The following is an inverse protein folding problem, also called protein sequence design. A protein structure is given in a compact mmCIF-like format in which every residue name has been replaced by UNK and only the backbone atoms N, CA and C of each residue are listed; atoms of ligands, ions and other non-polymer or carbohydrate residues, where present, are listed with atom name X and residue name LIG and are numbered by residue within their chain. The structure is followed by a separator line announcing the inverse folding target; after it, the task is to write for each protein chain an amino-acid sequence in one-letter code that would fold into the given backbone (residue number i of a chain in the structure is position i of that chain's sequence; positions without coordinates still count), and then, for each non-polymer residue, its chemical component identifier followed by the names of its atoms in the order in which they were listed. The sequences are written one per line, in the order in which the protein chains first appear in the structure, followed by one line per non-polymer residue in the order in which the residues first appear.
data_IF_529044812138
#
_entry.id   IF_529044812138
#
_cell.length_a   1.000
_cell.length_b   1.000
_cell.length_c   1.000
_cell.angle_alpha   90.00
_cell.angle_beta   90.00
_cell.angle_gamma   90.00
#
_symmetry.space_group_name_H-M   'P 1'
#
loop_
_entity.id
_entity.type
_entity.pdbx_description
1 polymer ?
#
# COMPACT_ATOMS: atom_id res chain seq x y z
N UNK A 1 3.89 -20.15 7.91
CA UNK A 1 5.41 -20.32 7.07
C UNK A 1 4.83 -19.70 5.65
N UNK A 2 4.47 -20.54 4.61
CA UNK A 2 3.76 -20.02 3.61
C UNK A 2 3.56 -18.45 3.29
N UNK A 3 1.94 -18.65 3.85
CA UNK A 3 1.30 -17.63 4.08
C UNK A 3 2.42 -16.45 4.46
N UNK A 4 3.26 -15.81 5.88
CA UNK A 4 3.37 -14.68 6.14
C UNK A 4 4.75 -14.95 4.87
N UNK A 5 5.37 -15.32 4.22
CA UNK A 5 6.21 -15.44 3.17
C UNK A 5 5.61 -14.45 2.05
N UNK A 6 4.37 -14.93 1.78
CA UNK A 6 3.84 -14.20 0.80
C UNK A 6 3.23 -12.73 0.97
N UNK A 7 2.91 -12.36 2.58
CA UNK A 7 2.45 -11.13 3.01
C UNK A 7 3.86 -10.32 3.15
N UNK A 8 4.98 -10.63 3.50
CA UNK A 8 6.13 -10.39 3.33
C UNK A 8 6.39 -9.42 2.17
N UNK A 9 6.17 -10.22 0.84
CA UNK A 9 6.46 -10.23 -0.18
C UNK A 9 5.29 -9.09 -0.67
N UNK A 10 4.43 -8.87 -0.63
CA UNK A 10 3.44 -7.95 -1.06
C UNK A 10 3.96 -7.08 -0.09
N UNK A 11 4.10 -7.13 1.08
CA UNK A 11 4.08 -5.02 1.90
C UNK A 11 6.16 -4.90 1.10
N UNK A 12 6.84 -5.97 0.80
CA UNK A 12 8.26 -4.79 0.18
C UNK A 12 8.03 -4.52 -0.89
N UNK A 13 7.09 -4.91 -2.06
CA UNK A 13 6.55 -4.66 -3.65
C UNK A 13 5.75 -3.22 -3.31
N UNK A 14 4.52 -2.87 -2.19
CA UNK A 14 3.90 -2.09 -1.75
C UNK A 14 4.77 -1.27 -1.72
N UNK A 15 5.90 -0.98 -0.96
CA UNK A 15 7.08 0.04 -0.73
C UNK A 15 7.42 0.28 -1.99
N UNK A 16 8.06 -0.53 -2.67
CA UNK A 16 8.58 -0.07 -3.99
C UNK A 16 7.59 0.58 -5.30
N UNK A 17 6.60 0.00 -4.58
CA UNK A 17 5.59 1.29 -5.92
C UNK A 17 5.59 2.56 -5.03
N UNK A 18 5.26 2.77 -3.97
CA UNK A 18 5.18 3.66 -3.30
C UNK A 18 6.24 4.65 -3.40
N UNK A 19 7.79 4.27 -3.00
CA UNK A 19 8.91 4.57 -3.09
C UNK A 19 9.06 5.47 -4.65
N UNK A 20 8.49 4.64 -5.52
CA UNK A 20 8.75 5.16 -7.10
C UNK A 20 7.98 6.19 -7.20
N UNK A 21 6.45 5.98 -6.67
CA UNK A 21 5.61 6.90 -6.93
C UNK A 21 5.86 8.38 -6.14
N UNK A 22 6.57 8.08 -5.30
CA UNK A 22 6.61 9.31 -4.15
C UNK A 22 7.77 10.18 -3.88
N UNK A 23 8.91 8.82 -4.40
CA UNK A 23 10.54 9.46 -4.25
C UNK A 23 11.24 9.37 -3.15
N UNK A 24 10.94 9.22 -1.75
CA UNK A 24 11.06 9.56 -0.45
C UNK A 24 10.30 8.35 0.45
N UNK A 25 11.46 8.00 1.26
CA UNK A 25 10.74 6.82 2.35
C UNK A 25 10.20 7.52 3.51
N UNK A 26 10.21 8.93 3.76
CA UNK A 26 9.90 9.69 4.58
C UNK A 26 8.66 9.60 4.04
N UNK A 27 8.00 10.01 3.29
CA UNK A 27 6.56 10.45 2.50
C UNK A 27 5.97 8.99 2.44
N UNK A 28 7.07 7.77 2.04
CA UNK A 28 6.59 6.43 2.29
C UNK A 28 5.64 6.11 3.57
N UNK A 29 6.18 6.44 4.64
CA UNK A 29 5.87 5.75 5.79
C UNK A 29 5.06 6.97 6.51
N UNK A 30 5.00 8.50 5.87
CA UNK A 30 3.67 9.03 6.30
C UNK A 30 2.42 9.11 5.46
N UNK A 31 2.78 8.34 4.35
CA UNK A 31 1.30 7.68 3.41
C UNK A 31 0.69 6.48 3.91
N UNK A 32 1.85 5.53 4.76
CA UNK A 32 1.34 4.30 5.30
C UNK A 32 0.20 4.99 6.72
N UNK A 33 0.61 5.85 7.76
CA UNK A 33 0.57 6.41 8.71
C UNK A 33 -0.91 7.41 8.44
N UNK A 34 -0.92 7.60 7.38
CA UNK A 34 -1.88 9.16 7.44
C UNK A 34 -3.21 8.81 6.58
N UNK A 35 -4.43 9.28 7.00
CA UNK A 35 -5.82 9.27 6.55
C UNK A 35 -5.65 8.88 5.35
N UNK A 36 -6.27 8.44 4.50
CA UNK A 36 -6.19 8.31 2.76
C UNK A 36 -7.70 8.31 2.74
N UNK A 37 -7.81 9.59 1.49
CA UNK A 37 -8.90 10.16 1.09
C UNK A 37 -9.48 8.49 0.02
N UNK A 38 -8.33 7.88 -0.42
CA UNK A 38 -9.22 6.96 -1.73
C UNK A 38 -9.62 5.66 -0.31
N UNK A 39 -8.94 5.40 0.66
CA UNK A 39 -9.90 4.60 1.49
C UNK A 39 -10.90 5.07 2.65
N UNK A 40 -11.67 6.27 2.19
CA UNK A 40 -12.76 6.74 3.11
C UNK A 40 -12.25 7.38 4.55
N UNK A 41 -11.16 7.28 4.25
CA UNK A 41 -9.94 8.66 5.92
C UNK A 41 -9.68 7.58 6.46
N UNK A 42 -9.93 6.29 6.06
CA UNK A 42 -8.76 5.10 6.63
C UNK A 42 -7.63 5.15 6.27
N UNK A 43 -6.53 4.62 7.84
CA UNK A 43 -5.13 4.24 7.56
C UNK A 43 -4.77 3.11 6.87
N UNK A 44 -3.84 3.51 5.74
CA UNK A 44 -3.68 2.15 4.78
C UNK A 44 -2.78 1.22 6.07
N UNK A 45 -1.87 1.57 6.94
CA UNK A 45 -1.65 0.02 7.74
C UNK A 45 -2.54 -0.05 8.62
N UNK A 46 -3.58 0.26 9.10
CA UNK A 46 -4.71 -0.56 9.87
C UNK A 46 -5.67 -1.22 8.67
N UNK A 47 -5.46 -0.77 7.52
CA UNK A 47 -6.16 -1.68 6.72
C UNK A 47 -5.70 -2.97 6.51
N UNK A 48 -4.36 -2.61 6.34
CA UNK A 48 -3.10 -3.69 5.94
C UNK A 48 -3.43 -5.22 6.48
N UNK A 49 -3.79 -5.14 7.81
CA UNK A 49 -3.99 -6.25 9.15
C UNK A 49 -5.03 -7.18 8.49
N UNK A 50 -5.50 -6.69 7.55
CA UNK A 50 -6.64 -7.84 7.26
C UNK A 50 -6.88 -8.04 5.93
N UNK A 51 -7.17 -9.41 5.69
CA UNK A 51 -6.94 -9.66 4.13
C UNK A 51 -7.64 -8.67 2.94
N UNK A 52 -8.77 -8.38 3.39
CA UNK A 52 -9.32 -7.91 2.47
C UNK A 52 -9.14 -6.16 2.61
N UNK A 53 -8.85 -5.87 3.75
CA UNK A 53 -7.59 -4.13 3.40
C UNK A 53 -6.53 -4.72 2.66
N UNK A 54 -5.33 -5.30 2.73
CA UNK A 54 -4.57 -5.62 2.29
C UNK A 54 -4.78 -5.94 0.69
N UNK A 55 -5.96 -6.10 0.09
CA UNK A 55 -6.00 -6.75 -0.84
C UNK A 55 -6.73 -5.33 -1.85
N UNK A 56 -7.40 -4.57 -0.94
CA UNK A 56 -7.79 -3.18 -1.73
C UNK A 56 -6.89 -2.54 -1.35
N UNK A 57 -5.97 -2.21 -0.42
CA UNK A 57 -4.57 -1.20 -0.56
C UNK A 57 -3.45 -1.46 -2.07
N UNK A 58 -3.57 -2.80 -1.69
CA UNK A 58 -2.16 -3.50 -3.14
C UNK A 58 -2.82 -3.14 -4.31
N UNK A 59 -4.29 -3.56 -4.78
CA UNK A 59 -4.77 -3.01 -5.84
C UNK A 59 -4.89 -1.10 -6.30
N UNK A 60 -5.13 -0.59 -5.52
CA UNK A 60 -5.14 1.02 -5.47
C UNK A 60 -3.66 1.07 -5.99
N UNK A 61 -3.10 0.69 -4.95
CA UNK A 61 -0.97 1.07 -5.66
C UNK A 61 -1.03 0.46 -6.91
N UNK A 62 -1.52 -0.87 -7.60
CA UNK A 62 -1.37 -1.13 -8.96
C UNK A 62 -1.93 -0.35 -10.19
N UNK A 63 -3.17 0.61 -9.82
CA UNK A 63 -3.97 1.17 -10.52
C UNK A 63 -3.61 2.46 -10.43
N UNK A 64 -2.22 2.93 -9.44
CA UNK A 64 -1.54 3.86 -9.67
C UNK A 64 -0.09 4.33 -10.86
N UNK A 65 -0.29 3.11 -11.15
CA UNK A 65 0.66 2.57 -11.70
C UNK A 65 0.36 2.88 -13.62
N UNK A 66 -0.75 2.58 -13.69
CA UNK A 66 -1.14 2.48 -15.12
C UNK A 66 -1.56 3.98 -15.40
N UNK A 67 -1.12 4.28 -16.61
CA UNK A 67 -1.29 5.87 -17.62
C UNK A 67 -2.72 5.96 -17.31
N UNK A 68 -2.97 7.00 -16.91
CA UNK A 68 -4.53 7.48 -17.08
C UNK A 68 -4.87 7.62 -18.41
N UNK A 69 -6.39 6.99 -18.98
CA UNK A 69 -6.82 7.04 -19.78
C UNK A 69 -7.29 8.04 -20.20
#
# INVERSE_FOLDING_TARGET
MAEQNIQDKMLHNANQILLALLGSEDIVDQWWNSNNKAFDYEIPADLWHTSKGRNKVYNYLLDQMEPPH
#
